data_IF_225890475581
#
_entry.id   IF_225890475581
#
_cell.length_a   1.000
_cell.length_b   1.000
_cell.length_c   1.000
_cell.angle_alpha   90.00
_cell.angle_beta   90.00
_cell.angle_gamma   90.00
#
_symmetry.space_group_name_H-M   'P 1'
#
loop_
_entity.id
_entity.type
_entity.pdbx_description
1 polymer ?
#
# COMPACT_ATOMS: atom_id res chain seq x y z
N UNK A 1 20.86 -5.32 1.76
CA UNK A 1 19.13 -7.08 1.88
C UNK A 1 18.60 -6.23 1.35
N UNK A 2 17.92 -7.34 0.48
CA UNK A 2 16.96 -7.41 -0.74
C UNK A 2 15.67 -7.42 -0.32
N UNK A 3 15.36 -6.12 0.25
CA UNK A 3 13.25 -6.32 0.95
C UNK A 3 12.39 -5.76 -0.07
N UNK A 4 12.43 -5.86 -1.65
CA UNK A 4 11.92 -5.67 -2.69
C UNK A 4 11.45 -7.16 -2.62
N UNK A 5 12.07 -8.42 -3.32
CA UNK A 5 11.88 -9.38 -3.12
C UNK A 5 10.66 -10.05 -2.48
N UNK A 6 10.59 -10.25 -1.30
CA UNK A 6 9.61 -10.47 -0.31
C UNK A 6 8.39 -9.73 -0.70
N UNK A 7 8.85 -8.50 -0.52
CA UNK A 7 7.16 -7.50 -0.97
C UNK A 7 6.42 -8.16 -2.22
N UNK A 8 7.31 -8.84 -3.48
CA UNK A 8 7.13 -8.98 -4.65
C UNK A 8 6.15 -10.14 -4.30
N UNK A 9 6.98 -11.35 -4.00
CA UNK A 9 6.42 -12.58 -3.36
C UNK A 9 5.01 -12.34 -2.76
N UNK A 10 4.67 -11.51 -1.93
CA UNK A 10 3.52 -11.54 -1.32
C UNK A 10 2.68 -10.72 -2.00
N UNK A 11 2.71 -10.04 -3.04
CA UNK A 11 1.42 -8.88 -3.84
C UNK A 11 1.35 -10.14 -5.27
N UNK A 12 2.20 -11.21 -5.39
CA UNK A 12 1.81 -12.28 -6.36
C UNK A 12 1.36 -13.06 -5.64
N UNK A 13 0.80 -13.42 -4.43
CA UNK A 13 0.38 -14.51 -3.63
C UNK A 13 -1.01 -14.03 -3.77
N UNK A 14 -1.14 -12.76 -3.11
CA UNK A 14 -2.08 -11.71 -3.03
C UNK A 14 -3.09 -11.83 -4.18
N UNK A 15 -2.44 -11.58 -5.04
CA UNK A 15 -2.85 -11.35 -6.19
C UNK A 15 -3.48 -12.18 -7.40
N UNK A 16 -2.97 -13.46 -6.68
CA UNK A 16 -3.59 -14.68 -7.13
C UNK A 16 -4.82 -15.53 -6.45
N UNK A 17 -4.56 -14.99 -4.88
CA UNK A 17 -5.59 -15.40 -4.32
C UNK A 17 -6.99 -14.53 -4.20
N UNK A 18 -7.09 -13.09 -4.49
CA UNK A 18 -7.85 -12.11 -4.94
C UNK A 18 -8.50 -12.35 -6.28
N UNK A 19 -7.76 -13.28 -6.93
CA UNK A 19 -8.41 -13.44 -8.74
C UNK A 19 -9.22 -14.61 -8.58
N UNK A 20 -8.89 -15.79 -7.55
CA UNK A 20 -8.95 -16.78 -7.39
C UNK A 20 -10.59 -16.81 -6.94
N UNK A 21 -10.37 -16.33 -5.86
CA UNK A 21 -11.68 -16.23 -4.73
C UNK A 21 -12.76 -15.53 -5.38
N UNK A 22 -12.38 -13.94 -6.31
CA UNK A 22 -13.07 -12.78 -6.92
C UNK A 22 -13.20 -12.45 -7.89
N UNK A 23 -13.04 -13.28 -8.70
CA UNK A 23 -13.15 -13.02 -10.13
C UNK A 23 -13.65 -11.96 -11.20
N UNK A 24 -14.46 -11.43 -10.37
CA UNK A 24 -15.16 -10.28 -10.89
C UNK A 24 -14.63 -9.07 -10.95
N UNK A 25 -13.38 -8.74 -9.27
CA UNK A 25 -13.41 -7.49 -9.09
C UNK A 25 -12.09 -7.72 -10.35
N UNK A 26 -11.77 -5.66 -9.89
CA UNK A 26 -10.87 -5.69 -10.63
C UNK A 26 -9.60 -5.17 -10.08
N UNK A 27 -8.49 -5.80 -10.35
CA UNK A 27 -7.05 -5.98 -9.31
C UNK A 27 -6.41 -5.38 -10.79
N UNK A 28 -5.84 -4.02 -10.04
CA UNK A 28 -4.60 -2.88 -10.14
C UNK A 28 -3.39 -3.22 -9.51
N UNK A 29 -2.08 -3.17 -10.28
CA UNK A 29 -1.03 -3.01 -9.80
C UNK A 29 0.07 -1.76 -9.28
N UNK A 30 0.42 -1.35 -8.41
CA UNK A 30 1.01 0.38 -7.97
C UNK A 30 2.68 0.24 -7.75
N UNK A 31 3.64 0.48 -8.55
CA UNK A 31 4.58 0.10 -7.82
C UNK A 31 4.79 2.05 -7.42
N UNK A 32 5.68 2.43 -6.47
CA UNK A 32 5.65 3.14 -6.08
C UNK A 32 7.61 3.18 -5.19
N UNK A 33 8.34 4.31 -5.63
CA UNK A 33 10.06 4.38 -5.45
C UNK A 33 9.59 5.90 -5.48
N UNK A 34 10.52 6.08 -5.90
CA UNK A 34 11.14 7.68 -6.00
C UNK A 34 9.94 8.66 -7.41
N UNK A 35 9.06 7.69 -7.92
CA UNK A 35 7.49 8.11 -8.54
C UNK A 35 6.84 6.97 -8.39
N UNK A 36 5.57 7.15 -8.80
CA UNK A 36 4.62 5.76 -8.55
C UNK A 36 4.04 5.57 -10.27
N UNK A 37 3.70 4.65 -10.56
CA UNK A 37 3.20 4.11 -12.06
C UNK A 37 2.18 2.45 -11.64
N UNK A 38 1.49 2.40 -12.62
CA UNK A 38 0.33 1.64 -12.62
C UNK A 38 1.40 0.47 -14.00
N UNK A 39 1.33 -0.83 -13.49
CA UNK A 39 1.77 -2.07 -14.08
C UNK A 39 1.13 -3.02 -14.04
N UNK A 40 0.89 -3.40 -15.56
CA UNK A 40 0.04 -4.90 -15.76
C UNK A 40 0.74 -6.13 -14.84
N UNK A 41 -0.37 -6.75 -14.21
CA UNK A 41 -0.36 -8.02 -12.74
C UNK A 41 0.94 -9.02 -13.63
N UNK A 42 0.81 -9.09 -15.11
CA UNK A 42 1.96 -10.00 -15.49
C UNK A 42 3.14 -9.75 -15.43
N UNK A 43 3.49 -8.25 -15.02
CA UNK A 43 4.91 -8.01 -14.94
C UNK A 43 5.36 -7.91 -13.59
N UNK A 44 4.69 -8.02 -13.00
CA UNK A 44 4.74 -7.63 -11.34
C UNK A 44 5.73 -9.11 -10.70
N UNK A 45 6.40 -9.99 -11.44
CA UNK A 45 7.28 -10.97 -11.18
C UNK A 45 8.43 -10.41 -11.75
N UNK A 46 8.25 -10.26 -12.81
CA UNK A 46 9.58 -9.75 -13.50
C UNK A 46 9.96 -7.95 -13.38
N UNK A 47 9.74 -7.14 -12.55
CA UNK A 47 9.58 -5.69 -12.19
C UNK A 47 11.17 -6.18 -10.98
N UNK A 48 12.03 -5.00 -11.43
CA UNK A 48 13.35 -4.88 -10.03
C UNK A 48 13.49 -3.34 -10.25
N UNK A 49 13.16 -3.19 -8.76
CA UNK A 49 12.85 -1.87 -8.09
C UNK A 49 14.72 -1.49 -7.79
N UNK A 50 15.30 -0.65 -8.31
CA UNK A 50 16.67 -0.22 -8.06
C UNK A 50 16.45 0.73 -6.72
N UNK A 51 17.91 1.61 -6.27
CA UNK A 51 18.21 2.03 -4.65
C UNK A 51 17.11 3.22 -4.89
N UNK A 52 15.98 3.16 -4.16
CA UNK A 52 14.99 4.24 -4.66
C UNK A 52 14.54 4.37 -3.35
N UNK A 53 13.94 6.03 -3.13
CA UNK A 53 13.17 6.15 -2.38
C UNK A 53 11.99 6.00 -2.06
N UNK A 54 11.24 6.03 -0.81
CA UNK A 54 9.96 5.37 -0.62
C UNK A 54 9.14 6.74 -0.75
N UNK A 55 8.33 6.66 -2.11
CA UNK A 55 7.19 7.88 -2.02
C UNK A 55 5.81 7.25 -2.12
N UNK A 56 5.76 7.11 -0.59
CA UNK A 56 4.75 6.40 -0.25
C UNK A 56 3.03 7.42 -0.49
N UNK A 57 3.51 8.56 -0.63
CA UNK A 57 2.13 9.38 -1.42
C UNK A 57 1.89 9.61 -2.49
N UNK A 58 3.15 9.55 -3.75
CA UNK A 58 2.27 9.63 -5.30
C UNK A 58 1.61 8.16 -5.03
N UNK A 59 2.37 6.90 -4.62
CA UNK A 59 1.59 5.89 -4.46
C UNK A 59 0.08 5.57 -4.21
N UNK A 60 -0.64 6.55 -3.33
CA UNK A 60 -2.16 6.32 -2.93
C UNK A 60 -2.09 7.23 -3.56
N UNK A 61 -1.56 8.72 -4.59
CA UNK A 61 -2.45 9.50 -5.04
C UNK A 61 -2.51 8.79 -6.39
N UNK A 62 -1.69 8.14 -6.62
CA UNK A 62 -2.35 7.18 -8.41
C UNK A 62 -3.41 6.57 -7.85
N UNK A 63 -2.99 5.53 -6.88
CA UNK A 63 -4.11 4.49 -6.99
C UNK A 63 -5.29 5.10 -6.48
N UNK A 64 -5.75 6.12 -5.96
CA UNK A 64 -6.63 7.32 -5.55
C UNK A 64 -7.55 7.23 -6.95
N UNK A 65 -6.38 8.10 -7.96
CA UNK A 65 -7.12 8.64 -9.18
C UNK A 65 -7.36 7.10 -10.40
N UNK A 66 -6.81 6.35 -9.65
CA UNK A 66 -7.48 4.66 -10.69
C UNK A 66 -8.71 4.09 -9.83
N UNK A 67 -8.66 4.15 -8.68
CA UNK A 67 -10.39 3.43 -8.46
C UNK A 67 -11.08 4.58 -8.23
N UNK A 68 -10.63 5.90 -7.83
CA UNK A 68 -12.35 6.97 -8.47
C UNK A 68 -12.65 6.60 -10.05
N UNK A 69 -12.13 6.58 -10.74
CA UNK A 69 -12.32 6.21 -12.24
C UNK A 69 -13.03 4.83 -12.14
N UNK A 70 -13.26 3.82 -11.23
CA UNK A 70 -13.93 2.48 -10.87
C UNK A 70 -15.40 2.83 -10.62
N UNK A 71 -15.97 2.11 -11.34
CA UNK A 71 -17.57 1.90 -10.80
C UNK A 71 -17.74 1.23 -9.80
N UNK A 72 -17.50 0.79 -8.68
CA UNK A 72 -17.65 -0.24 -7.86
C UNK A 72 -17.66 0.52 -6.43
N UNK A 73 -18.71 -0.12 -5.47
CA UNK A 73 -18.98 -0.17 -4.32
C UNK A 73 -18.01 -0.03 -3.50
N UNK A 74 -17.46 -1.03 -3.16
CA UNK A 74 -16.30 -1.58 -2.12
C UNK A 74 -14.40 -1.45 -3.38
N UNK A 75 -14.22 -0.05 -2.86
CA UNK A 75 -12.36 0.03 -3.13
C UNK A 75 -11.54 0.01 -2.41
N UNK A 76 -10.71 -0.12 -2.56
CA UNK A 76 -9.54 -0.86 -1.59
C UNK A 76 -7.88 -0.53 -1.67
N UNK A 77 -7.01 0.08 -1.39
CA UNK A 77 -5.66 0.08 -1.09
C UNK A 77 -4.86 -1.12 -0.24
N UNK A 78 -4.48 -2.23 -1.14
CA UNK A 78 -3.20 -2.88 -0.02
C UNK A 78 -2.25 -2.55 -0.12
N UNK A 79 -1.52 -1.73 0.60
CA UNK A 79 -0.59 -1.31 0.45
C UNK A 79 0.69 -2.48 1.20
N UNK A 80 1.76 -2.77 0.49
CA UNK A 80 3.21 -3.53 1.23
C UNK A 80 4.33 -2.65 1.20
N UNK A 81 4.51 -2.52 1.76
CA UNK A 81 5.68 -1.93 1.91
C UNK A 81 6.85 -2.51 2.95
N UNK A 82 8.12 -2.48 2.76
CA UNK A 82 9.49 -2.67 4.05
C UNK A 82 10.06 -1.35 4.10
N UNK A 83 9.83 -0.11 4.52
CA UNK A 83 10.55 1.00 4.37
C UNK A 83 9.12 1.99 4.82
N UNK A 84 9.67 3.12 5.70
CA UNK A 84 8.92 4.43 5.70
C UNK A 84 8.81 5.30 4.47
N UNK A 85 8.05 6.40 4.76
CA UNK A 85 7.96 6.82 3.67
C UNK A 85 9.22 8.12 3.84
N UNK A 86 10.28 8.14 2.67
CA UNK A 86 11.17 9.05 2.59
C UNK A 86 11.49 9.75 1.44
N UNK A 87 10.46 9.82 0.60
CA UNK A 87 10.61 11.19 -0.31
C UNK A 87 9.01 11.53 -0.09
N UNK A 88 8.27 12.95 -1.11
CA UNK A 88 7.66 13.41 -1.56
C UNK A 88 7.97 13.94 -3.03
N UNK A 89 6.64 13.77 -3.80
CA UNK A 89 6.93 14.73 -5.34
C UNK A 89 6.11 16.21 -4.41
N UNK A 90 7.17 17.03 -4.88
CA UNK A 90 6.60 18.76 -4.63
C UNK A 90 5.84 19.49 -5.81
N UNK A 91 5.14 20.43 -5.88
CA UNK A 91 4.36 21.22 -6.72
C UNK A 91 4.69 21.34 -7.95
N UNK A 92 6.33 21.94 -8.02
CA UNK A 92 7.42 21.98 -8.54
C UNK A 92 8.13 20.77 -9.65
N UNK A 93 7.73 19.73 -9.59
CA UNK A 93 8.15 18.36 -9.86
C UNK A 93 9.13 18.08 -9.04
N UNK A 94 9.57 18.64 -8.34
CA UNK A 94 10.72 18.33 -7.09
C UNK A 94 10.76 17.29 -6.66
N UNK A 95 11.86 16.13 -6.33
CA UNK A 95 11.43 15.10 -5.36
C UNK A 95 12.29 15.41 -4.18
N UNK A 96 11.48 16.01 -2.76
CA UNK A 96 12.00 16.12 -1.54
C UNK A 96 12.51 14.46 -1.36
N UNK A 97 13.49 14.38 -0.40
CA UNK A 97 13.95 13.34 0.07
C UNK A 97 14.52 13.27 1.27
N UNK A 98 14.45 12.79 2.02
CA UNK A 98 14.99 12.19 3.27
C UNK A 98 14.85 10.88 4.01
N UNK A 99 16.04 10.01 4.34
CA UNK A 99 16.10 8.36 4.76
C UNK A 99 16.30 8.80 6.18
N UNK A 100 16.63 10.10 6.50
CA UNK A 100 16.77 9.59 8.24
C UNK A 100 15.59 10.01 9.44
N UNK A 101 15.72 9.47 10.07
CA UNK A 101 14.27 9.44 10.67
C UNK A 101 12.95 9.21 10.22
N UNK A 102 11.43 9.49 10.94
CA UNK A 102 10.46 9.97 10.85
C UNK A 102 10.24 11.61 10.21
N UNK A 103 10.53 12.03 8.96
CA UNK A 103 10.76 13.20 8.62
C UNK A 103 9.28 13.71 9.12
N UNK A 104 9.20 14.44 9.65
CA UNK A 104 7.61 15.23 9.89
C UNK A 104 6.80 15.75 9.00
N UNK A 105 7.62 16.48 7.93
CA UNK A 105 7.01 16.86 6.45
C UNK A 105 6.63 16.06 5.43
N UNK A 106 7.59 15.16 5.52
CA UNK A 106 7.15 13.46 4.63
C UNK A 106 5.62 12.95 5.16
N UNK A 107 6.05 12.92 6.44
CA UNK A 107 4.86 11.78 7.20
C UNK A 107 3.65 13.01 7.28
N UNK A 108 3.41 14.01 7.47
CA UNK A 108 2.25 14.82 7.24
C UNK A 108 1.19 14.84 5.81
N UNK A 109 2.08 15.51 5.00
CA UNK A 109 1.71 14.67 3.61
C UNK A 109 1.21 13.55 2.76
N UNK A 110 2.36 13.04 3.51
CA UNK A 110 1.42 11.22 3.50
C UNK A 110 -0.34 11.15 4.26
N UNK A 111 0.23 11.39 5.07
CA UNK A 111 -1.30 11.31 6.33
C UNK A 111 -2.31 12.36 5.69
N UNK A 112 -1.71 13.15 4.49
CA UNK A 112 -2.81 13.78 4.23
C UNK A 112 -3.91 13.35 3.09
N UNK A 113 -2.76 12.34 2.57
CA UNK A 113 -3.32 11.90 1.18
C UNK A 113 -3.99 10.42 1.75
N UNK A 114 -3.75 9.77 2.61
CA UNK A 114 -4.71 8.80 3.66
C UNK A 114 -5.65 9.64 3.97
N UNK A 115 -5.59 10.60 4.58
CA UNK A 115 -7.29 11.21 4.49
C UNK A 115 -8.28 11.43 3.57
N UNK A 116 -7.52 11.90 2.60
CA UNK A 116 -7.89 12.28 0.77
C UNK A 116 -8.54 10.56 0.89
N UNK A 117 -8.06 9.43 0.52
CA UNK A 117 -8.27 8.22 0.39
C UNK A 117 -9.91 7.75 0.95
N UNK A 118 -9.33 7.66 2.38
CA UNK A 118 -10.84 7.59 3.25
C UNK A 118 -12.06 8.54 2.74
N UNK A 119 -11.81 9.94 2.49
CA UNK A 119 -13.19 11.15 2.37
C UNK A 119 -13.10 10.36 0.80
N UNK A 120 -12.76 9.90 -0.12
CA UNK A 120 -13.36 9.23 -1.68
C UNK A 120 -13.76 7.74 -1.01
N UNK A 121 -13.96 7.44 -0.11
CA UNK A 121 -14.33 5.83 0.69
C UNK A 121 -13.67 4.57 0.09
N UNK A 122 -12.28 5.17 -0.15
CA UNK A 122 -11.31 4.31 -0.02
C UNK A 122 -10.11 3.65 1.03
N UNK A 123 -10.82 2.45 1.19
CA UNK A 123 -9.85 1.52 2.76
C UNK A 123 -8.78 1.64 2.47
N UNK A 124 -7.91 1.59 3.13
CA UNK A 124 -5.97 1.11 3.07
C UNK A 124 -5.97 -0.14 4.44
N UNK A 125 -5.58 -0.89 3.79
CA UNK A 125 -4.99 -2.29 4.69
C UNK A 125 -3.29 -1.68 4.26
N UNK A 126 -2.47 -1.72 5.08
CA UNK A 126 -1.15 -1.68 5.25
C UNK A 126 -0.27 -3.01 5.66
N UNK A 127 0.80 -3.66 4.35
CA UNK A 127 1.25 -4.78 5.22
C UNK A 127 2.64 -4.43 5.04
N UNK A 128 3.04 -4.57 6.91
CA UNK A 128 4.90 -4.01 6.43
C UNK A 128 5.30 -4.97 6.78
N UNK A 129 6.77 -5.03 6.10
CA UNK A 129 7.51 -5.88 5.99
C UNK A 129 8.90 -5.80 6.62
N UNK A 130 8.70 -5.70 7.64
CA UNK A 130 9.93 -4.56 8.54
C UNK A 130 9.68 -4.32 10.15
N UNK A 131 11.17 -4.42 10.46
CA UNK A 131 10.82 -4.55 12.33
C UNK A 131 11.56 -3.13 13.01
N UNK A 132 11.12 -2.01 12.25
CA UNK A 132 11.41 -1.02 12.73
C UNK A 132 10.41 -0.06 13.91
N UNK A 133 11.36 0.16 14.82
CA UNK A 133 10.00 0.76 15.71
C UNK A 133 9.82 2.40 15.59
N UNK A 134 10.47 2.70 14.59
CA UNK A 134 9.81 4.55 14.37
C UNK A 134 9.11 4.09 13.36
N UNK A 135 8.62 2.93 12.32
CA UNK A 135 7.87 2.64 11.56
C UNK A 135 6.81 2.35 12.02
N UNK A 136 6.51 1.54 13.22
CA UNK A 136 5.42 1.22 13.96
C UNK A 136 4.57 2.13 14.62
N UNK A 137 4.99 3.54 14.97
CA UNK A 137 4.40 4.65 15.03
C UNK A 137 3.60 5.08 14.03
N UNK A 138 4.27 5.75 12.70
CA UNK A 138 4.09 5.58 11.28
C UNK A 138 2.39 5.25 10.93
N UNK A 139 2.96 3.89 10.71
CA UNK A 139 1.21 2.86 10.42
C UNK A 139 0.58 2.67 11.70
N UNK A 140 0.37 2.98 12.90
CA UNK A 140 -0.17 3.26 13.74
C UNK A 140 -1.50 4.31 13.28
N UNK A 141 -0.54 5.35 12.99
CA UNK A 141 -1.10 6.59 12.73
C UNK A 141 -2.06 6.78 10.83
N UNK A 142 -1.26 5.67 10.44
CA UNK A 142 -2.21 5.75 9.46
C UNK A 142 -3.34 4.76 9.06
N UNK A 143 -3.54 3.93 10.37
CA UNK A 143 -4.52 2.95 10.20
C UNK A 143 -5.39 3.95 11.28
N UNK A 144 -5.54 4.62 12.22
CA UNK A 144 -6.08 5.53 12.70
C UNK A 144 -6.62 6.32 11.84
N UNK A 145 -6.01 7.12 10.59
CA UNK A 145 -6.48 7.93 9.98
C UNK A 145 -7.44 6.89 8.86
N UNK A 146 -7.10 6.24 8.10
CA UNK A 146 -8.11 5.39 7.40
C UNK A 146 -9.44 4.17 7.87
N UNK A 147 -9.33 3.76 9.53
CA UNK A 147 -9.30 3.27 10.10
C UNK A 147 -9.61 1.62 9.37
N UNK A 148 -8.64 1.83 8.74
CA UNK A 148 -7.94 0.42 7.94
C UNK A 148 -7.03 0.00 8.95
N UNK A 149 -6.59 -1.72 8.77
CA UNK A 149 -5.92 -2.09 9.17
C UNK A 149 -4.14 -2.77 9.08
N UNK A 150 -3.20 -2.39 10.24
CA UNK A 150 -2.01 -1.91 10.34
C UNK A 150 -1.78 -3.89 10.32
N UNK A 151 -0.54 -4.27 9.74
CA UNK A 151 -0.04 -5.60 10.16
C UNK A 151 0.90 -5.84 9.58
N UNK A 152 1.97 -6.14 11.08
CA UNK A 152 3.09 -6.02 11.13
C UNK A 152 3.41 -7.47 11.19
N UNK A 153 3.99 -7.85 9.81
CA UNK A 153 4.40 -9.44 9.47
C UNK A 153 5.83 -9.74 9.01
N UNK A 154 6.35 -10.83 9.21
CA UNK A 154 7.46 -11.38 8.44
C UNK A 154 6.62 -12.01 7.07
N UNK A 155 7.73 -12.06 5.92
CA UNK A 155 7.00 -12.53 4.54
C UNK A 155 6.27 -14.10 4.89
N UNK A 156 7.05 -14.90 5.45
CA UNK A 156 5.57 -15.83 6.02
C UNK A 156 4.84 -15.83 6.78
N UNK A 157 4.79 -15.00 7.10
CA UNK A 157 3.02 -14.97 8.40
C UNK A 157 2.08 -13.85 7.27
N UNK A 158 2.60 -13.42 6.14
CA UNK A 158 2.13 -12.20 5.58
C UNK A 158 0.39 -13.13 5.21
N UNK A 159 0.75 -14.48 4.22
CA UNK A 159 -0.06 -14.90 3.44
C UNK A 159 -1.72 -15.48 4.52
N UNK A 160 -1.18 -15.61 5.84
CA UNK A 160 -2.25 -16.13 6.88
C UNK A 160 -2.95 -14.73 7.41
N UNK A 161 -2.92 -13.43 7.59
CA UNK A 161 -3.09 -12.51 7.80
C UNK A 161 -3.94 -11.62 6.57
N UNK A 162 -4.00 -11.82 5.31
CA UNK A 162 -4.47 -11.31 4.33
C UNK A 162 -5.71 -12.30 4.03
N UNK A 163 -5.62 -12.99 4.23
CA UNK A 163 -6.36 -14.48 4.13
C UNK A 163 -7.59 -13.97 4.95
N UNK A 164 -7.15 -13.91 6.36
CA UNK A 164 -8.02 -13.82 7.55
C UNK A 164 -8.89 -12.27 7.10
N UNK A 165 -8.26 -10.99 6.81
CA UNK A 165 -8.91 -10.31 6.80
C UNK A 165 -9.86 -9.80 5.53
N UNK A 166 -9.45 -10.09 4.29
CA UNK A 166 -10.43 -9.80 3.06
C UNK A 166 -11.90 -10.86 3.46
N UNK A 167 -11.30 -12.02 3.63
CA UNK A 167 -12.69 -13.45 4.18
C UNK A 167 -13.88 -12.59 5.25
N UNK A 168 -13.33 -11.62 6.31
CA UNK A 168 -13.54 -11.17 7.33
C UNK A 168 -15.04 -9.95 6.62
N UNK A 169 -14.62 -9.38 5.45
CA UNK A 169 -14.80 -8.19 5.29
C UNK A 169 -16.39 -8.88 4.02
N UNK A 170 -15.76 -9.86 3.69
CA UNK A 170 -16.93 -10.10 2.51
C UNK A 170 -18.38 -11.33 3.59
N UNK A 171 -17.92 -11.35 4.71
CA UNK A 171 -19.32 -12.65 5.60
C UNK A 171 -19.75 -11.63 6.57
N UNK A 172 -20.51 -10.70 5.36
CA UNK A 172 -21.61 -10.29 6.33
C UNK A 172 -23.34 -10.89 5.89
N UNK A 173 -23.12 -12.14 6.01
CA UNK A 173 -24.26 -12.79 6.08
C UNK A 173 -25.65 -12.33 7.13
N UNK A 174 -26.59 -11.16 6.65
CA UNK A 174 -27.40 -10.71 7.37
C UNK A 174 -28.31 -11.89 7.33
N UNK A 175 -28.73 -11.99 8.23
CA UNK A 175 -29.77 -13.25 8.90
C UNK A 175 -31.10 -12.28 8.82
#
# INVERSE_FOLDING_TARGET
EDRFTPAKRVALALAQLIKTQYPGDALKVVLFHDSAEEIPLAELGRVRVGPYYTNTREGLRLSRRILDRQRKDMRQIIMITDGKPSALTQPDGRIYKNAFGLDPFIVAETCAEVAACRKSGIMINTFMLARDYDLVSFVRRVADICKGKAYFTTPYTLGQYVLMDYMDKKTKTIH
#
